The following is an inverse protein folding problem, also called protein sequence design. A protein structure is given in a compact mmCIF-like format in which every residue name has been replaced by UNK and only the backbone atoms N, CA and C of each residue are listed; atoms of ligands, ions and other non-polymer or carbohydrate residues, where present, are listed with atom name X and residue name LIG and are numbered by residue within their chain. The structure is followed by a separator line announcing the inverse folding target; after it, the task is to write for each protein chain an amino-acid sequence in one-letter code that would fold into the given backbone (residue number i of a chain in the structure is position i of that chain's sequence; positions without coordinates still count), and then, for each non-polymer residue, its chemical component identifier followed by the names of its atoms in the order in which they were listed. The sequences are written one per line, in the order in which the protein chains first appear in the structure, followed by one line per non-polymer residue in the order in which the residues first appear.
data_IF_569521601039
#
_entry.id   IF_569521601039
#
_cell.length_a   1.000
_cell.length_b   1.000
_cell.length_c   1.000
_cell.angle_alpha   90.00
_cell.angle_beta   90.00
_cell.angle_gamma   90.00
#
_symmetry.space_group_name_H-M   'P 1'
#
loop_
_entity.id
_entity.type
_entity.pdbx_description
1 polymer ?
#
# COMPACT_ATOMS: atom_id res chain seq x y z
N UNK A 1 9.06 -16.00 41.69
CA UNK A 1 9.78 -14.92 41.15
C UNK A 1 11.42 -15.38 41.16
N UNK A 2 12.05 -14.80 39.90
CA UNK A 2 13.34 -14.62 39.55
C UNK A 2 14.05 -13.43 40.03
N UNK A 3 15.04 -13.48 40.65
CA UNK A 3 15.97 -12.54 40.84
C UNK A 3 17.21 -12.87 40.23
N UNK A 4 17.65 -13.86 39.93
CA UNK A 4 18.83 -14.47 39.12
C UNK A 4 19.44 -13.22 38.28
N UNK A 5 20.82 -12.64 38.11
CA UNK A 5 20.91 -12.13 36.81
C UNK A 5 20.78 -12.84 35.84
N UNK A 6 20.62 -11.81 34.66
CA UNK A 6 20.32 -12.55 33.26
C UNK A 6 21.46 -13.33 32.85
N UNK A 7 22.53 -13.12 32.62
CA UNK A 7 23.86 -13.97 32.22
C UNK A 7 23.48 -15.17 33.22
N UNK A 8 23.45 -15.19 34.31
CA UNK A 8 23.62 -16.55 34.96
C UNK A 8 22.20 -17.66 34.85
N UNK A 9 21.31 -16.64 34.82
CA UNK A 9 20.05 -17.44 34.25
C UNK A 9 19.83 -17.96 32.59
N UNK A 10 20.75 -17.32 32.02
CA UNK A 10 20.99 -17.83 30.52
C UNK A 10 21.56 -19.44 30.53
N UNK A 11 22.52 -18.83 31.57
CA UNK A 11 23.59 -20.34 31.33
C UNK A 11 22.63 -21.67 31.93
N UNK A 12 22.12 -21.30 32.87
CA UNK A 12 21.20 -22.65 33.62
C UNK A 12 20.14 -22.43 32.58
N UNK A 13 19.75 -21.81 31.77
CA UNK A 13 18.57 -21.95 31.13
C UNK A 13 18.79 -23.07 29.85
N UNK A 14 19.80 -22.60 29.45
CA UNK A 14 20.34 -23.32 27.95
C UNK A 14 20.97 -24.73 28.88
N UNK A 15 21.48 -25.31 30.15
CA UNK A 15 21.77 -26.23 30.49
C UNK A 15 20.31 -26.75 31.66
N UNK A 16 19.53 -26.40 30.65
CA UNK A 16 17.56 -27.19 31.58
C UNK A 16 18.30 -27.52 32.82
N UNK A 17 19.17 -26.34 34.05
CA UNK A 17 18.78 -26.29 35.02
C UNK A 17 18.13 -25.13 35.96
N UNK A 18 17.34 -25.62 37.08
CA UNK A 18 16.46 -25.16 37.40
C UNK A 18 17.96 -23.91 38.39
N UNK A 19 17.27 -22.58 38.28
CA UNK A 19 17.50 -21.30 39.18
C UNK A 19 17.38 -21.67 40.29
N UNK A 20 18.16 -21.59 41.85
CA UNK A 20 17.93 -21.31 42.68
C UNK A 20 16.71 -20.58 42.84
N UNK A 21 16.07 -20.02 42.87
CA UNK A 21 14.48 -19.45 43.27
C UNK A 21 13.14 -20.38 42.78
N UNK A 22 13.90 -21.18 41.74
CA UNK A 22 12.32 -22.14 41.06
C UNK A 22 11.42 -22.77 42.45
N UNK A 23 12.59 -23.05 43.44
CA UNK A 23 11.95 -24.03 44.22
C UNK A 23 11.53 -23.17 45.66
N UNK A 24 11.44 -22.01 45.89
CA UNK A 24 10.81 -20.93 46.19
C UNK A 24 9.05 -21.29 47.14
N UNK A 25 8.93 -21.35 48.30
CA UNK A 25 7.40 -21.51 48.74
C UNK A 25 6.51 -20.57 48.23
N UNK A 26 4.87 -20.67 48.08
CA UNK A 26 4.24 -19.41 47.33
C UNK A 26 4.23 -18.58 48.17
N UNK A 27 4.17 -18.35 49.54
CA UNK A 27 4.21 -17.28 50.50
C UNK A 27 5.37 -16.50 50.16
N UNK A 28 6.71 -16.64 50.11
CA UNK A 28 8.02 -16.64 49.59
C UNK A 28 7.72 -15.74 48.25
N UNK A 29 7.14 -16.45 47.56
CA UNK A 29 6.44 -15.54 45.81
C UNK A 29 5.61 -14.63 45.66
N UNK A 30 5.02 -14.35 46.97
CA UNK A 30 3.64 -13.21 46.75
C UNK A 30 4.59 -12.38 47.90
N UNK A 31 5.52 -12.44 48.18
CA UNK A 31 6.31 -11.23 49.05
C UNK A 31 7.08 -10.90 48.30
N UNK A 32 7.55 -11.62 47.44
CA UNK A 32 8.53 -10.93 46.51
C UNK A 32 7.88 -10.47 45.30
N UNK A 33 6.67 -10.99 44.70
CA UNK A 33 5.68 -10.13 43.71
C UNK A 33 5.36 -9.10 43.89
N UNK A 34 4.64 -8.73 46.11
CA UNK A 34 4.26 -7.07 46.17
C UNK A 34 5.38 -6.30 46.28
N UNK A 35 6.92 -6.70 46.79
CA UNK A 35 7.59 -5.78 46.87
C UNK A 35 8.42 -5.57 45.19
N UNK A 36 8.08 -6.58 43.99
CA UNK A 36 7.83 -6.42 42.74
C UNK A 36 6.27 -4.95 42.49
N UNK A 37 5.55 -5.11 42.74
CA UNK A 37 4.60 -4.35 42.64
C UNK A 37 4.55 -2.65 43.41
N UNK A 38 5.38 -2.84 44.36
CA UNK A 38 5.83 -1.62 45.24
C UNK A 38 6.35 -0.66 44.44
N UNK A 39 7.90 -1.37 44.35
CA UNK A 39 8.78 -0.88 43.41
C UNK A 39 10.05 -1.15 44.03
N UNK A 40 10.58 -1.95 44.77
CA UNK A 40 11.37 -2.63 45.60
C UNK A 40 12.47 -3.19 44.49
N UNK A 41 12.12 -3.40 43.79
CA UNK A 41 13.07 -3.63 42.20
C UNK A 41 13.25 -2.53 41.81
N UNK A 42 14.54 -2.20 40.66
CA UNK A 42 14.80 -1.71 39.48
C UNK A 42 14.49 -2.45 38.22
N UNK A 43 14.49 -1.84 36.92
CA UNK A 43 14.29 -2.58 35.85
C UNK A 43 15.81 -3.86 35.64
N UNK A 44 15.32 -4.93 34.99
CA UNK A 44 16.20 -6.05 35.38
C UNK A 44 16.49 -6.87 37.26
N UNK A 45 15.91 -6.56 37.59
CA UNK A 45 16.47 -6.88 38.70
C UNK A 45 15.24 -8.21 39.65
N UNK A 46 13.93 -7.96 38.91
CA UNK A 46 13.39 -8.64 39.19
C UNK A 46 12.36 -9.58 38.17
N UNK A 47 12.24 -10.55 38.12
CA UNK A 47 10.75 -10.85 36.86
C UNK A 47 10.15 -12.09 37.23
N UNK A 48 8.43 -12.39 37.47
CA UNK A 48 8.20 -13.16 37.01
C UNK A 48 8.16 -13.87 36.04
N UNK A 49 8.42 -15.62 36.29
CA UNK A 49 8.09 -16.58 35.36
C UNK A 49 7.40 -17.80 35.23
N UNK A 50 7.26 -17.86 34.16
CA UNK A 50 6.00 -19.32 34.72
C UNK A 50 6.76 -20.85 34.52
N UNK A 51 6.38 -21.28 35.31
CA UNK A 51 7.12 -23.04 35.70
C UNK A 51 6.41 -23.19 34.79
N UNK A 52 7.88 -23.80 33.92
CA UNK A 52 7.67 -24.82 32.91
C UNK A 52 8.43 -25.88 32.24
N UNK A 53 8.71 -26.94 31.71
CA UNK A 53 9.59 -27.86 31.02
C UNK A 53 10.63 -27.27 30.98
N UNK A 54 12.32 -27.61 32.07
CA UNK A 54 13.68 -27.36 31.78
C UNK A 54 14.22 -28.05 30.55
N UNK A 55 13.63 -29.54 30.23
CA UNK A 55 14.19 -29.86 29.42
C UNK A 55 13.72 -30.01 27.58
N UNK A 56 12.86 -29.05 28.06
CA UNK A 56 12.13 -28.69 26.69
C UNK A 56 13.29 -28.35 25.66
N UNK A 57 12.72 -28.77 24.08
CA UNK A 57 14.46 -29.11 22.89
C UNK A 57 14.73 -27.12 22.94
N UNK A 58 13.39 -26.52 22.89
CA UNK A 58 13.61 -25.05 22.65
C UNK A 58 13.51 -24.18 24.08
N UNK A 59 14.86 -23.90 24.14
CA UNK A 59 15.44 -23.34 25.67
C UNK A 59 14.52 -21.88 25.32
N UNK A 60 13.57 -21.94 24.94
CA UNK A 60 13.00 -19.76 24.92
C UNK A 60 11.73 -20.59 25.08
N UNK A 61 11.45 -21.52 25.48
CA UNK A 61 10.18 -21.85 26.38
C UNK A 61 10.39 -22.65 27.68
N UNK A 62 11.49 -23.08 27.98
CA UNK A 62 12.48 -23.28 29.30
C UNK A 62 12.00 -21.96 30.54
N UNK A 63 11.38 -22.02 31.82
CA UNK A 63 10.75 -21.03 32.37
C UNK A 63 10.57 -19.36 32.23
N UNK A 64 9.90 -19.21 31.13
CA UNK A 64 10.19 -18.30 30.48
C UNK A 64 9.32 -17.27 30.84
N UNK A 65 9.28 -15.36 30.65
CA UNK A 65 9.63 -14.53 31.81
C UNK A 65 8.15 -14.43 31.73
N UNK A 66 7.19 -14.10 32.38
CA UNK A 66 5.70 -13.78 32.50
C UNK A 66 5.60 -12.72 32.63
N UNK A 67 6.24 -11.48 33.98
CA UNK A 67 6.18 -10.01 34.42
C UNK A 67 7.53 -9.49 34.38
N UNK A 68 7.58 -8.18 33.67
CA UNK A 68 8.90 -7.58 33.97
C UNK A 68 8.84 -6.41 34.27
N UNK A 69 9.97 -5.74 34.97
CA UNK A 69 9.88 -4.66 35.45
C UNK A 69 10.33 -3.38 34.28
N UNK A 70 9.88 -2.08 33.71
CA UNK A 70 10.17 -1.04 32.99
C UNK A 70 10.51 0.16 33.92
N UNK A 71 11.29 0.58 33.81
CA UNK A 71 11.32 2.07 34.19
C UNK A 71 10.29 2.92 33.18
N UNK A 72 9.75 3.19 33.74
CA UNK A 72 8.60 4.88 33.69
C UNK A 72 9.16 5.82 33.24
N UNK A 73 10.21 6.46 34.09
CA UNK A 73 10.62 7.66 33.58
C UNK A 73 11.09 7.73 32.23
N UNK A 74 11.95 6.83 31.93
CA UNK A 74 12.72 6.27 30.61
C UNK A 74 11.38 6.36 29.67
N UNK A 75 10.60 5.59 30.34
CA UNK A 75 9.67 4.61 28.88
C UNK A 75 8.10 4.39 29.32
N UNK A 76 7.82 5.70 29.90
CA UNK A 76 6.16 6.00 30.16
C UNK A 76 5.48 5.52 29.21
N UNK A 77 3.98 4.47 29.84
CA UNK A 77 3.30 4.10 28.70
C UNK A 77 2.55 5.29 28.06
N UNK A 78 2.06 5.30 26.48
CA UNK A 78 1.47 6.44 26.22
C UNK A 78 0.54 6.57 26.40
N UNK A 79 -0.70 5.92 27.23
CA UNK A 79 -1.83 6.21 27.61
C UNK A 79 -2.18 6.41 29.24
N UNK A 80 -0.99 5.17 30.16
CA UNK A 80 -1.55 5.60 31.43
C UNK A 80 -0.11 6.16 31.90
N UNK A 81 0.64 6.26 31.18
CA UNK A 81 1.56 7.48 31.98
C UNK A 81 2.75 5.97 32.73
N UNK A 82 3.17 6.69 33.81
CA UNK A 82 3.87 5.70 35.12
C UNK A 82 3.16 4.89 36.26
N UNK A 83 1.58 4.98 35.81
CA UNK A 83 0.57 4.16 36.71
C UNK A 83 1.36 2.33 37.10
N UNK A 84 2.24 2.11 36.53
CA UNK A 84 2.33 0.72 35.89
C UNK A 84 4.04 0.32 35.82
N UNK A 85 4.69 0.04 36.40
CA UNK A 85 6.23 -0.43 36.37
C UNK A 85 6.46 -1.44 35.98
N UNK A 86 5.67 -2.81 36.47
CA UNK A 86 5.27 -4.44 36.51
C UNK A 86 4.21 -4.62 35.31
N UNK A 87 4.52 -5.10 34.06
CA UNK A 87 4.14 -5.37 33.05
C UNK A 87 4.21 -6.98 32.19
N UNK A 88 3.16 -7.58 31.89
CA UNK A 88 3.27 -8.62 31.47
C UNK A 88 3.77 -8.82 30.23
N UNK A 89 4.57 -9.99 29.43
CA UNK A 89 5.07 -10.26 28.62
C UNK A 89 3.81 -10.80 26.97
N UNK A 90 3.74 -10.79 26.13
CA UNK A 90 3.13 -10.84 24.93
C UNK A 90 2.30 -12.60 25.28
N UNK A 91 3.24 -13.27 25.62
CA UNK A 91 2.78 -14.70 26.06
C UNK A 91 1.81 -14.75 27.00
N UNK A 92 1.97 -14.16 28.16
CA UNK A 92 1.42 -14.04 29.36
C UNK A 92 -0.09 -13.35 29.09
N UNK A 93 0.28 -11.82 28.89
CA UNK A 93 -1.02 -11.49 28.36
C UNK A 93 -2.09 -11.70 27.81
N UNK A 94 -1.28 -12.20 26.44
CA UNK A 94 -2.30 -12.74 25.02
C UNK A 94 -3.04 -13.99 25.84
N UNK A 95 -2.54 -15.09 26.65
CA UNK A 95 -3.14 -16.45 27.13
C UNK A 95 -4.25 -16.17 28.03
N UNK A 96 -4.06 -14.65 28.76
CA UNK A 96 -5.27 -14.23 29.46
C UNK A 96 -6.40 -13.72 28.47
N UNK A 97 -5.93 -12.96 27.82
CA UNK A 97 -7.14 -12.01 27.05
C UNK A 97 -7.36 -13.07 26.41
N UNK A 98 -7.09 -14.15 25.57
CA UNK A 98 -7.79 -14.92 24.72
C UNK A 98 -8.90 -15.96 25.65
N UNK A 99 -8.15 -15.91 26.90
CA UNK A 99 -9.27 -17.08 27.57
C UNK A 99 -10.39 -16.31 28.05
N UNK A 100 -10.78 -15.12 28.29
CA UNK A 100 -11.61 -14.11 29.37
C UNK A 100 -12.45 -13.66 28.08
N UNK A 101 -11.66 -13.50 26.69
CA UNK A 101 -12.20 -12.95 25.38
C UNK A 101 -13.13 -14.07 25.28
N UNK A 102 -12.96 -15.46 25.49
CA UNK A 102 -13.65 -16.14 24.39
C UNK A 102 -13.29 -16.98 23.10
N UNK A 103 -11.94 -16.33 23.31
CA UNK A 103 -11.05 -17.04 21.47
C UNK A 103 -11.24 -18.48 21.56
N UNK A 104 -11.95 -18.84 20.68
CA UNK A 104 -12.12 -20.65 20.28
C UNK A 104 -10.91 -20.69 18.91
N UNK A 105 -10.24 -19.93 18.34
CA UNK A 105 -9.36 -19.53 17.30
C UNK A 105 -8.59 -18.95 17.10
N UNK A 106 -7.29 -18.62 17.01
CA UNK A 106 -6.11 -18.38 17.08
C UNK A 106 -5.26 -18.43 15.70
N UNK A 107 -5.87 -17.38 14.45
CA UNK A 107 -5.24 -17.59 13.29
C UNK A 107 -3.82 -16.06 13.49
N UNK A 108 -2.49 -16.92 13.00
CA UNK A 108 -1.46 -15.74 13.04
C UNK A 108 -0.53 -16.65 12.10
N UNK A 109 0.57 -15.65 11.94
CA UNK A 109 1.93 -15.77 11.36
C UNK A 109 2.60 -16.94 11.92
N UNK A 110 2.77 -17.82 11.08
CA UNK A 110 3.98 -19.27 11.29
C UNK A 110 5.10 -18.80 12.53
N UNK A 111 5.60 -17.76 12.16
CA UNK A 111 6.91 -17.50 13.38
C UNK A 111 6.06 -17.25 14.89
N UNK A 112 4.60 -17.70 14.98
CA UNK A 112 4.42 -17.75 16.64
C UNK A 112 4.28 -18.69 16.87
N UNK A 113 4.56 -19.90 16.14
CA UNK A 113 4.00 -21.58 16.85
C UNK A 113 5.00 -21.81 17.94
N UNK A 114 6.24 -21.30 18.55
CA UNK A 114 6.76 -21.48 19.77
C UNK A 114 5.63 -20.56 20.26
N UNK A 115 4.59 -19.41 20.21
CA UNK A 115 4.01 -18.92 21.46
C UNK A 115 3.18 -19.84 21.42
N UNK A 116 2.51 -20.16 20.54
CA UNK A 116 1.23 -21.44 20.74
C UNK A 116 2.39 -22.35 22.44
N UNK A 117 3.23 -22.86 22.29
CA UNK A 117 3.86 -23.57 23.68
C UNK A 117 4.08 -23.28 24.72
N UNK A 118 4.71 -21.89 24.21
CA UNK A 118 4.78 -21.06 25.84
C UNK A 118 3.17 -20.72 26.37
N UNK A 119 2.42 -20.41 25.25
CA UNK A 119 1.14 -20.27 26.02
C UNK A 119 -0.09 -21.70 26.40
N UNK A 120 0.36 -22.59 26.17
CA UNK A 120 -0.35 -23.76 26.31
C UNK A 120 -0.17 -23.85 28.17
N UNK A 121 1.55 -23.64 28.71
CA UNK A 121 1.86 -23.66 29.93
C UNK A 121 0.40 -22.61 31.16
N UNK A 122 0.60 -22.03 30.53
CA UNK A 122 -0.55 -20.78 30.98
C UNK A 122 -2.20 -21.30 31.17
N UNK A 123 -2.49 -22.13 30.42
CA UNK A 123 -3.50 -22.31 30.06
C UNK A 123 -3.60 -23.51 31.06
N UNK A 124 -2.67 -24.85 31.18
CA UNK A 124 -2.69 -25.84 31.96
C UNK A 124 -2.16 -25.06 33.13
N UNK A 125 -1.99 -24.51 33.84
CA UNK A 125 -1.82 -23.84 35.01
C UNK A 125 -3.27 -23.05 35.62
N UNK A 126 -3.65 -22.45 34.47
CA UNK A 126 -4.98 -22.22 34.93
C UNK A 126 -6.58 -23.23 34.96
N UNK A 127 -6.13 -24.51 34.51
CA UNK A 127 -7.13 -25.17 33.95
C UNK A 127 -8.08 -24.83 33.05
N UNK A 128 -7.60 -24.27 32.38
CA UNK A 128 -8.42 -24.08 31.15
C UNK A 128 -8.02 -24.22 29.30
N UNK A 129 -9.16 -24.71 28.61
CA UNK A 129 -9.16 -24.76 27.38
C UNK A 129 -8.49 -24.17 26.56
N UNK A 130 -7.12 -24.49 25.59
CA UNK A 130 -6.52 -23.63 25.26
C UNK A 130 -7.14 -23.74 23.10
N UNK A 131 -7.16 -22.33 22.72
CA UNK A 131 -8.22 -22.02 21.86
C UNK A 131 -7.08 -22.76 20.63
N UNK A 132 -7.39 -23.81 19.84
CA UNK A 132 -7.07 -24.14 18.52
C UNK A 132 -6.08 -22.63 17.83
N UNK A 133 -5.06 -23.20 17.28
CA UNK A 133 -3.88 -22.24 16.72
C UNK A 133 -3.76 -22.76 15.62
N UNK A 134 -3.70 -21.65 14.37
CA UNK A 134 -3.94 -22.39 12.81
C UNK A 134 -2.77 -20.85 12.55
N UNK A 135 -1.60 -21.80 12.21
CA UNK A 135 -0.42 -20.84 11.42
C UNK A 135 -0.58 -20.71 10.37
N UNK A 136 0.19 -19.64 9.29
CA UNK A 136 -0.21 -19.68 8.26
C UNK A 136 1.06 -18.73 7.83
N UNK A 137 1.84 -18.64 6.61
CA UNK A 137 3.24 -18.39 6.50
C UNK A 137 2.82 -16.64 5.79
N UNK A 138 3.79 -15.74 6.10
CA UNK A 138 3.96 -14.73 6.26
C UNK A 138 3.79 -13.78 4.60
N UNK A 139 2.93 -12.94 3.91
CA UNK A 139 3.15 -12.35 3.25
C UNK A 139 4.32 -11.31 2.78
N UNK A 140 4.43 -11.53 1.39
CA UNK A 140 5.73 -10.69 1.05
C UNK A 140 5.03 -9.63 -0.21
N UNK A 141 5.59 -8.46 -0.41
CA UNK A 141 5.42 -7.97 -1.36
C UNK A 141 6.23 -7.56 -2.25
N UNK A 142 6.08 -8.28 -3.57
CA UNK A 142 7.46 -8.21 -4.35
C UNK A 142 8.51 -6.75 -4.58
N UNK A 143 9.34 -7.05 -4.87
CA UNK A 143 10.28 -5.21 -4.41
C UNK A 143 9.69 -4.27 -3.81
N UNK A 144 9.56 -4.77 -2.13
CA UNK A 144 9.21 -4.27 -1.36
C UNK A 144 9.35 -4.30 -0.08
N UNK A 145 9.17 -4.20 1.17
CA UNK A 145 9.82 -4.19 2.59
C UNK A 145 8.49 -3.49 3.51
N UNK A 146 8.07 -4.49 3.68
CA UNK A 146 6.46 -4.32 5.21
C UNK A 146 7.45 -3.90 6.45
N UNK A 147 8.19 -4.33 6.58
CA UNK A 147 8.81 -4.33 7.72
C UNK A 147 9.10 -2.44 8.53
N UNK A 148 8.55 -2.90 9.65
CA UNK A 148 8.35 -1.44 10.27
C UNK A 148 9.47 -0.19 10.76
N UNK A 149 10.41 -0.93 11.25
CA UNK A 149 12.04 -0.32 11.24
C UNK A 149 12.00 0.41 9.87
N UNK A 150 12.43 -0.50 8.99
CA UNK A 150 12.44 0.43 7.62
C UNK A 150 11.76 1.35 7.30
N UNK A 151 10.31 1.09 7.10
CA UNK A 151 9.43 1.85 6.77
C UNK A 151 9.28 3.26 7.59
N UNK A 152 10.06 3.05 9.08
CA UNK A 152 10.14 4.23 9.79
C UNK A 152 10.79 5.42 9.49
N UNK A 153 12.43 4.53 8.93
CA UNK A 153 13.15 5.09 9.08
C UNK A 153 13.15 5.94 7.88
N UNK A 154 12.32 5.89 6.96
CA UNK A 154 11.74 7.00 5.75
C UNK A 154 11.62 8.05 6.35
N UNK A 155 11.22 8.06 7.75
CA UNK A 155 9.88 9.75 7.74
C UNK A 155 9.02 9.93 7.09
N UNK A 156 8.65 8.96 6.23
CA UNK A 156 7.19 9.48 5.69
C UNK A 156 6.32 9.88 6.57
N UNK A 157 5.02 10.46 5.55
CA UNK A 157 3.74 10.13 6.39
C UNK A 157 3.49 8.70 6.30
N UNK A 158 2.27 8.19 7.17
CA UNK A 158 1.97 7.15 6.65
C UNK A 158 0.78 6.85 5.60
N UNK A 159 0.35 7.70 5.17
CA UNK A 159 -1.16 8.37 4.09
C UNK A 159 0.11 8.68 2.55
N UNK A 160 1.46 8.56 2.51
CA UNK A 160 2.36 8.96 1.52
C UNK A 160 2.01 8.03 0.37
N UNK A 161 1.65 8.08 -0.96
CA UNK A 161 1.07 7.38 -1.91
C UNK A 161 2.38 6.50 -2.47
N UNK A 162 3.50 6.33 -2.20
CA UNK A 162 5.07 5.53 -2.33
C UNK A 162 4.74 4.66 -1.11
N UNK A 163 3.68 4.63 0.07
CA UNK A 163 4.23 3.86 0.88
C UNK A 163 3.00 2.48 0.96
N UNK A 164 3.12 1.53 0.95
CA UNK A 164 2.85 0.33 1.32
C UNK A 164 2.04 -0.17 2.68
N UNK A 165 1.40 1.28 3.11
CA UNK A 165 0.39 1.00 3.89
C UNK A 165 -0.75 1.36 3.43
N UNK A 166 -2.48 0.84 4.31
CA UNK A 166 -3.39 0.78 3.55
C UNK A 166 -3.86 2.32 3.67
N UNK A 167 -3.62 3.41 4.28
CA UNK A 167 -3.40 4.94 4.30
C UNK A 167 -2.68 5.27 2.56
N UNK A 168 -1.66 4.60 2.54
CA UNK A 168 -0.94 4.99 1.39
C UNK A 168 -1.49 4.50 -0.19
N UNK A 169 -2.01 3.31 -0.24
CA UNK A 169 -2.93 2.74 -1.01
C UNK A 169 -3.88 3.60 -1.65
N UNK A 170 -4.68 3.75 -0.21
CA UNK A 170 -5.99 4.21 -0.80
C UNK A 170 -5.43 5.85 -0.88
N UNK A 171 -4.75 6.67 -0.24
CA UNK A 171 -4.83 7.88 -1.30
C UNK A 171 -3.52 8.06 -2.38
N UNK A 172 -3.44 6.65 -3.08
CA UNK A 172 -2.76 6.49 -4.47
C UNK A 172 -3.90 6.28 -5.06
N UNK A 173 -5.66 5.52 -4.73
CA UNK A 173 -6.26 5.60 -5.50
C UNK A 173 -6.90 3.69 -5.93
N UNK A 174 -6.20 3.43 -4.88
CA UNK A 174 -6.47 1.53 -4.59
C UNK A 174 -7.11 1.50 -4.53
N UNK A 175 -8.36 0.64 -4.85
CA UNK A 175 -9.78 0.39 -4.01
C UNK A 175 -9.60 -0.99 -3.23
N UNK A 176 -9.95 -0.93 -1.91
CA UNK A 176 -10.16 -1.30 -0.86
C UNK A 176 -10.77 -2.81 -1.28
N UNK A 177 -11.41 -3.42 -2.34
CA UNK A 177 -12.29 -3.82 -2.87
C UNK A 177 -11.12 -4.95 -3.55
N UNK A 178 -9.78 -4.20 -4.27
CA UNK A 178 -8.58 -4.53 -4.88
C UNK A 178 -7.67 -5.55 -3.91
N UNK A 179 -7.54 -4.95 -2.83
CA UNK A 179 -6.92 -5.49 -1.56
C UNK A 179 -7.50 -6.75 -1.33
N UNK A 180 -8.90 -6.67 -0.86
CA UNK A 180 -9.52 -7.66 -0.26
C UNK A 180 -9.21 -8.89 -1.66
N UNK A 181 -9.66 -8.89 -3.01
CA UNK A 181 -9.66 -9.94 -3.68
C UNK A 181 -8.30 -10.34 -3.68
N UNK A 182 -7.12 -9.95 -3.56
CA UNK A 182 -6.21 -9.98 -3.54
C UNK A 182 -5.48 -10.88 -2.35
N UNK A 183 -5.98 -10.60 -1.18
CA UNK A 183 -5.82 -11.29 0.39
C UNK A 183 -6.53 -12.72 0.14
N UNK A 184 -7.70 -12.85 -0.75
CA UNK A 184 -8.30 -13.99 -1.04
C UNK A 184 -8.21 -14.63 -1.96
N UNK A 185 -7.18 -14.17 -2.54
CA UNK A 185 -6.89 -15.22 -3.89
C UNK A 185 -5.67 -16.20 -3.75
N UNK A 186 -4.94 -15.51 -2.59
CA UNK A 186 -3.55 -15.80 -1.65
C UNK A 186 -4.28 -17.40 -1.30
N UNK A 187 -5.33 -16.86 -0.42
CA UNK A 187 -5.59 -17.95 0.84
C UNK A 187 -5.19 -17.52 1.99
N UNK A 188 -5.13 -18.97 3.51
CA UNK A 188 -4.69 -19.36 4.48
C UNK A 188 -3.56 -20.55 3.83
N UNK A 189 -2.37 -20.46 3.61
CA UNK A 189 -1.06 -21.27 3.47
C UNK A 189 -0.58 -21.39 4.43
N UNK A 190 0.26 -22.42 5.20
CA UNK A 190 1.68 -22.82 6.19
C UNK A 190 2.68 -22.12 5.42
N UNK A 191 2.81 -21.86 4.03
CA UNK A 191 4.10 -21.33 3.08
C UNK A 191 3.88 -20.09 3.08
N UNK A 192 4.92 -19.24 3.19
CA UNK A 192 4.88 -18.23 2.92
C UNK A 192 3.96 -17.55 1.15
N UNK A 193 3.88 -16.79 1.48
CA UNK A 193 3.00 -16.18 -0.17
C UNK A 193 4.17 -14.80 -0.66
N UNK A 194 4.43 -14.81 -1.80
CA UNK A 194 4.56 -13.13 -2.03
C UNK A 194 3.46 -12.60 -3.19
N UNK A 195 3.34 -11.37 -2.88
CA UNK A 195 2.44 -10.98 -3.93
C UNK A 195 3.05 -9.83 -4.89
N UNK A 196 2.48 -9.79 -6.34
CA UNK A 196 3.14 -8.55 -7.22
C UNK A 196 2.42 -7.55 -7.17
N UNK A 197 2.99 -6.31 -7.31
CA UNK A 197 1.92 -5.31 -7.15
C UNK A 197 1.64 -5.22 -8.34
N UNK A 198 1.66 -5.85 -9.81
CA UNK A 198 1.21 -5.98 -10.71
C UNK A 198 -0.35 -6.85 -10.77
N UNK A 199 -0.51 -8.15 -10.13
CA UNK A 199 -1.73 -8.51 -9.82
C UNK A 199 -2.47 -7.72 -8.82
N UNK A 200 -2.14 -6.48 -7.98
CA UNK A 200 -2.81 -5.62 -7.09
C UNK A 200 -3.10 -4.57 -8.29
N UNK A 201 -3.01 -4.18 -9.22
CA UNK A 201 -3.06 -3.36 -10.33
C UNK A 201 -4.05 -3.91 -11.23
N UNK A 202 -3.86 -4.91 -12.06
CA UNK A 202 -4.64 -5.68 -12.26
C UNK A 202 -6.49 -5.78 -11.88
N UNK A 203 -6.12 -6.59 -10.44
CA UNK A 203 -7.15 -6.39 -9.96
C UNK A 203 -7.91 -4.90 -9.71
N UNK A 204 -7.31 -3.90 -9.56
CA UNK A 204 -7.88 -2.23 -9.47
C UNK A 204 -8.13 -2.26 -10.73
N UNK A 205 -7.88 -2.71 -11.80
CA UNK A 205 -8.04 -1.77 -13.09
C UNK A 205 -9.48 -2.58 -13.22
N UNK A 206 -9.55 -3.84 -13.38
CA UNK A 206 -11.23 -4.05 -13.39
C UNK A 206 -12.07 -3.29 -12.22
N UNK A 207 -11.68 -2.86 -11.59
CA UNK A 207 -12.81 -2.31 -10.66
C UNK A 207 -12.90 -1.02 -11.27
N UNK A 208 -12.11 -0.23 -11.36
CA UNK A 208 -11.92 1.26 -12.38
C UNK A 208 -11.85 1.38 -13.45
N UNK A 209 -11.89 0.53 -14.28
CA UNK A 209 -12.56 0.78 -15.84
C UNK A 209 -14.02 0.75 -15.98
N UNK A 210 -14.70 0.10 -15.48
CA UNK A 210 -16.07 0.07 -16.35
C UNK A 210 -16.78 1.70 -15.01
N UNK A 211 -16.01 2.59 -14.07
CA UNK A 211 -16.19 3.48 -13.50
C UNK A 211 -15.83 4.57 -14.29
N UNK A 212 -14.38 4.42 -14.38
CA UNK A 212 -13.65 5.92 -14.71
C UNK A 212 -13.88 6.53 -16.12
N UNK A 213 -14.36 7.57 -16.63
CA UNK A 213 -14.33 8.67 -17.17
C UNK A 213 -13.10 8.88 -17.54
N UNK A 214 -13.21 8.32 -19.07
CA UNK A 214 -11.68 8.57 -19.99
C UNK A 214 -11.82 9.97 -20.56
N UNK A 215 -10.14 10.71 -20.37
CA UNK A 215 -9.96 11.90 -20.58
C UNK A 215 -8.71 11.68 -21.63
N UNK A 216 -8.34 12.53 -22.71
CA UNK A 216 -7.12 12.81 -23.52
C UNK A 216 -5.87 14.03 -22.60
N UNK A 217 -5.04 13.45 -22.38
CA UNK A 217 -4.02 13.82 -21.71
C UNK A 217 -2.56 13.93 -22.47
N UNK A 218 -2.32 14.27 -22.59
CA UNK A 218 -0.86 14.74 -23.83
C UNK A 218 0.53 15.60 -22.87
N UNK A 219 1.18 14.03 -22.13
CA UNK A 219 2.52 14.54 -21.67
C UNK A 219 3.59 15.07 -22.35
N UNK A 220 4.41 15.62 -22.35
CA UNK A 220 5.66 16.59 -23.27
C UNK A 220 5.03 17.13 -24.47
N UNK A 221 3.68 18.22 -24.05
CA UNK A 221 2.90 18.68 -25.72
C UNK A 221 4.13 19.37 -26.27
N UNK A 222 3.97 19.08 -27.76
CA UNK A 222 4.48 19.39 -28.91
C UNK A 222 3.29 20.33 -29.59
N UNK A 223 3.76 20.85 -30.25
CA UNK A 223 1.97 21.75 -30.87
C UNK A 223 2.25 21.30 -32.71
N UNK A 224 1.33 20.84 -32.69
CA UNK A 224 0.60 20.28 -34.12
C UNK A 224 0.14 21.33 -34.45
N UNK A 225 0.04 21.68 -36.14
CA UNK A 225 -0.35 22.67 -36.59
C UNK A 225 -1.03 21.73 -37.72
N UNK A 226 -2.16 21.56 -38.11
CA UNK A 226 -2.84 21.00 -39.67
C UNK A 226 -3.90 21.92 -40.21
N UNK A 227 -4.57 22.21 -41.57
CA UNK A 227 -4.92 22.67 -42.11
C UNK A 227 -6.25 21.90 -42.45
N UNK A 228 -7.60 22.19 -42.18
CA UNK A 228 -8.57 21.47 -42.46
C UNK A 228 -9.34 21.90 -43.08
N UNK A 229 -9.98 21.14 -44.21
CA UNK A 229 -10.54 21.78 -45.34
C UNK A 229 -11.84 21.98 -45.01
N UNK A 230 -12.76 21.88 -44.09
CA UNK A 230 -13.96 22.26 -43.33
C UNK A 230 -14.07 22.20 -41.99
N UNK A 231 -15.07 23.12 -41.22
CA UNK A 231 -15.36 22.52 -39.92
C UNK A 231 -15.63 21.10 -39.42
N UNK A 232 -15.07 20.43 -38.29
CA UNK A 232 -15.37 18.96 -37.80
C UNK A 232 -15.19 19.19 -36.93
N UNK A 233 -16.08 18.62 -36.01
CA UNK A 233 -16.52 18.20 -34.40
C UNK A 233 -16.07 16.65 -34.49
N UNK A 234 -14.79 17.34 -33.26
CA UNK A 234 -14.73 15.78 -32.88
C UNK A 234 -15.59 14.99 -31.70
N UNK A 235 -15.88 13.98 -31.49
CA UNK A 235 -16.47 13.37 -30.53
C UNK A 235 -16.22 12.53 -29.80
N UNK A 236 -15.45 13.21 -28.74
CA UNK A 236 -14.80 11.80 -27.96
C UNK A 236 -15.78 10.94 -27.01
N UNK A 237 -15.76 9.94 -27.17
CA UNK A 237 -16.57 9.31 -26.02
C UNK A 237 -16.09 9.36 -24.34
N UNK A 238 -16.86 9.38 -23.65
CA UNK A 238 -16.48 9.36 -22.39
C UNK A 238 -16.06 8.45 -21.97
N UNK A 239 -16.87 6.91 -22.64
CA UNK A 239 -16.18 5.80 -22.10
C UNK A 239 -16.89 5.05 -23.51
N UNK A 240 -15.43 3.87 -24.45
CA UNK A 240 -16.15 3.82 -25.17
C UNK A 240 -17.00 2.93 -25.16
N UNK A 241 -16.89 1.40 -23.90
CA UNK A 241 -17.66 0.30 -23.37
C UNK A 241 -19.31 1.04 -23.09
N UNK A 242 -19.44 2.39 -22.79
CA UNK A 242 -20.42 2.78 -21.48
C UNK A 242 -20.97 4.12 -22.70
N UNK A 243 -21.54 3.58 -24.14
CA UNK A 243 -21.80 5.13 -25.33
C UNK A 243 -23.21 5.66 -24.17
N UNK A 244 -24.29 5.17 -23.37
CA UNK A 244 -24.83 5.94 -22.75
C UNK A 244 -24.54 6.91 -21.78
N UNK A 245 -23.02 7.16 -21.60
CA UNK A 245 -22.40 8.55 -20.81
C UNK A 245 -22.19 9.08 -21.78
N UNK A 246 -22.52 9.55 -23.19
CA UNK A 246 -22.00 10.54 -24.31
C UNK A 246 -20.62 10.12 -24.43
N UNK A 247 -20.72 11.80 -25.25
CA UNK A 247 -19.52 12.09 -25.81
C UNK A 247 -18.93 13.91 -25.51
N UNK A 248 -17.56 13.69 -25.67
CA UNK A 248 -17.25 15.79 -25.24
C UNK A 248 -16.99 15.70 -26.37
N UNK A 249 -17.57 17.05 -27.12
CA UNK A 249 -17.35 17.52 -28.41
C UNK A 249 -16.52 18.56 -28.26
N UNK A 250 -15.66 18.97 -29.25
CA UNK A 250 -14.51 19.83 -29.83
C UNK A 250 -14.66 20.43 -31.43
N UNK A 251 -15.24 21.27 -31.60
CA UNK A 251 -15.41 22.02 -32.63
C UNK A 251 -14.08 22.70 -33.00
N UNK A 252 -13.58 22.15 -34.38
CA UNK A 252 -12.19 22.70 -34.91
C UNK A 252 -12.85 23.66 -36.39
N UNK A 253 -12.52 24.78 -36.74
CA UNK A 253 -12.68 25.55 -37.34
C UNK A 253 -12.31 25.11 -39.38
N UNK A 254 -12.52 25.17 -40.11
CA UNK A 254 -11.57 25.38 -41.31
C UNK A 254 -10.62 26.14 -41.52
N UNK A 255 -9.20 25.86 -41.84
CA UNK A 255 -7.82 26.73 -41.95
C UNK A 255 -6.72 25.79 -40.98
N UNK A 256 -6.07 26.96 -40.89
CA UNK A 256 -5.29 26.35 -40.05
C UNK A 256 -5.64 26.11 -38.40
N UNK A 257 -5.37 24.77 -38.04
CA UNK A 257 -5.78 24.08 -36.54
C UNK A 257 -4.47 24.24 -36.05
N UNK A 258 -4.35 24.50 -34.60
CA UNK A 258 -3.16 24.20 -33.39
C UNK A 258 -4.11 23.14 -32.80
N UNK A 259 -2.95 22.21 -31.95
CA UNK A 259 -3.51 21.17 -31.23
C UNK A 259 -2.47 20.32 -30.60
N UNK A 260 -2.16 19.67 -29.48
CA UNK A 260 -1.00 19.84 -29.10
C UNK A 260 -1.18 17.99 -28.67
N UNK A 261 -0.01 17.38 -29.14
CA UNK A 261 0.15 15.77 -29.20
C UNK A 261 1.46 15.57 -28.29
N UNK A 262 1.38 14.65 -27.63
CA UNK A 262 2.97 14.15 -27.21
C UNK A 262 3.85 13.98 -28.36
N UNK A 263 5.37 14.47 -27.97
CA UNK A 263 6.54 14.53 -28.37
C UNK A 263 6.93 13.32 -28.87
N UNK A 264 6.28 11.92 -28.16
CA UNK A 264 6.62 10.96 -29.33
C UNK A 264 6.17 10.27 -29.79
N UNK A 265 4.93 10.69 -30.11
CA UNK A 265 3.27 10.29 -30.54
C UNK A 265 4.01 11.65 -31.94
N UNK A 266 4.47 12.79 -31.78
CA UNK A 266 4.82 13.60 -33.47
C UNK A 266 6.11 13.11 -33.56
N UNK A 267 7.13 12.06 -33.21
CA UNK A 267 8.06 11.60 -34.05
C UNK A 267 8.04 10.10 -34.51
N UNK A 268 6.08 9.78 -34.72
CA UNK A 268 6.22 8.75 -35.84
C UNK A 268 5.30 9.03 -36.78
N UNK A 269 5.70 10.14 -37.18
CA UNK A 269 5.60 10.60 -38.60
C UNK A 269 3.69 10.47 -39.43
N UNK A 270 3.76 9.67 -39.11
CA UNK A 270 2.41 9.51 -39.30
C UNK A 270 1.21 8.87 -38.64
N UNK A 271 -0.27 9.12 -38.20
CA UNK A 271 -1.04 8.80 -36.86
C UNK A 271 -2.58 8.89 -37.26
N UNK A 272 -3.20 8.77 -36.85
CA UNK A 272 -4.71 9.03 -36.11
C UNK A 272 -4.96 9.68 -35.10
N UNK A 273 -5.12 10.99 -35.39
CA UNK A 273 -6.12 12.12 -33.89
C UNK A 273 -7.34 11.37 -33.99
N UNK A 274 -7.34 10.65 -32.96
CA UNK A 274 -8.62 10.22 -31.76
C UNK A 274 -10.08 11.29 -32.37
N UNK A 275 -10.79 10.30 -32.95
CA UNK A 275 -12.41 10.97 -33.57
C UNK A 275 -11.81 11.95 -34.25
N UNK A 276 -10.80 12.64 -34.92
CA UNK A 276 -10.91 13.77 -35.77
C UNK A 276 -10.41 13.30 -37.86
N UNK A 277 -8.82 13.00 -37.29
CA UNK A 277 -8.37 12.84 -38.62
C UNK A 277 -7.02 12.16 -38.86
N UNK A 278 -6.62 12.06 -39.92
CA UNK A 278 -5.58 11.22 -39.99
C UNK A 278 -4.59 11.63 -40.64
N UNK A 279 -3.02 12.29 -39.77
CA UNK A 279 -2.49 13.10 -40.66
C UNK A 279 -1.08 12.33 -40.72
N UNK A 280 -0.08 13.19 -41.74
CA UNK A 280 1.45 12.92 -41.73
C UNK A 280 1.99 14.20 -41.62
N UNK A 281 2.77 14.12 -40.91
CA UNK A 281 3.70 15.04 -40.61
C UNK A 281 4.75 15.26 -41.68
N UNK A 282 4.70 16.66 -42.15
CA UNK A 282 5.34 17.46 -43.52
C UNK A 282 7.00 17.92 -43.01
N UNK A 283 6.91 18.30 -41.92
CA UNK A 283 8.08 19.28 -41.33
C UNK A 283 7.77 19.76 -39.90
N UNK A 284 8.67 19.91 -39.48
CA UNK A 284 9.52 20.19 -38.18
C UNK A 284 10.11 21.80 -38.06
N UNK A 285 9.54 22.68 -37.33
CA UNK A 285 10.50 23.62 -37.31
C UNK A 285 10.32 24.09 -35.56
N UNK A 286 11.61 23.82 -34.99
CA UNK A 286 11.43 23.91 -33.68
C UNK A 286 10.67 23.08 -32.90
N UNK A 287 10.19 23.19 -32.14
CA UNK A 287 8.82 22.36 -31.22
C UNK A 287 7.65 22.64 -32.19
N UNK A 288 7.24 22.96 -32.94
CA UNK A 288 6.44 23.27 -33.69
C UNK A 288 6.38 21.46 -34.64
N UNK A 289 5.09 21.07 -34.97
CA UNK A 289 4.98 19.97 -35.82
C UNK A 289 3.74 21.00 -36.89
N UNK A 290 4.35 20.28 -38.35
CA UNK A 290 3.11 20.91 -39.10
C UNK A 290 2.65 19.64 -39.89
N UNK A 291 1.32 18.93 -40.14
CA UNK A 291 1.20 18.18 -40.22
C UNK A 291 0.16 17.99 -41.79
N UNK A 292 0.01 17.57 -42.34
CA UNK A 292 -1.17 17.44 -43.64
C UNK A 292 -2.32 16.14 -43.17
N UNK A 293 -3.36 16.23 -43.18
CA UNK A 293 -4.43 15.74 -43.17
C UNK A 293 -4.82 14.65 -44.78
N UNK A 294 -4.62 13.70 -44.36
CA UNK A 294 -4.36 12.82 -45.90
C UNK A 294 -5.84 11.76 -45.77
N UNK A 295 -6.69 12.25 -44.50
CA UNK A 295 -8.06 10.93 -44.24
C UNK A 295 -8.64 11.52 -42.78
N UNK A 296 -9.53 10.59 -43.18
CA UNK A 296 -10.95 11.11 -42.18
C UNK A 296 -11.42 9.91 -41.21
N UNK A 297 -11.63 8.56 -41.63
CA UNK A 297 -11.89 7.62 -41.41
C UNK A 297 -10.79 6.44 -40.60
N UNK A 298 -11.58 6.20 -39.80
CA UNK A 298 -10.58 4.96 -39.18
C UNK A 298 -9.76 3.85 -40.02
N UNK A 299 -10.60 3.36 -41.03
CA UNK A 299 -10.26 1.92 -41.85
C UNK A 299 -9.26 2.53 -42.48
N UNK A 300 -9.22 3.46 -43.04
CA UNK A 300 -8.19 3.96 -43.96
C UNK A 300 -6.84 4.73 -43.08
N UNK A 301 -6.92 4.47 -41.38
CA UNK A 301 -5.87 4.49 -40.45
C UNK A 301 -5.36 3.16 -40.47
N UNK A 302 -6.04 2.25 -40.45
CA UNK A 302 -6.04 1.10 -39.90
C UNK A 302 -5.32 0.34 -41.51
N UNK A 303 -4.89 0.77 -42.62
CA UNK A 303 -5.14 0.03 -43.81
C UNK A 303 -3.64 0.85 -44.28
N UNK A 304 -3.28 1.83 -43.63
CA UNK A 304 -1.83 2.71 -43.42
C UNK A 304 -1.26 2.67 -42.06
N UNK A 305 -2.20 1.49 -41.25
CA UNK A 305 -1.08 1.42 -40.33
C UNK A 305 -0.32 2.09 -39.01
N UNK A 306 -1.88 3.45 -39.35
CA UNK A 306 -1.34 4.65 -38.33
C UNK A 306 -1.72 4.37 -36.64
N UNK A 307 -0.92 4.87 -36.33
CA UNK A 307 -1.23 4.72 -34.70
C UNK A 307 -2.41 5.47 -34.24
N UNK A 308 -3.01 5.35 -33.36
CA UNK A 308 -4.51 6.11 -33.04
C UNK A 308 -3.50 6.44 -31.38
N UNK A 309 -4.18 7.96 -31.58
CA UNK A 309 -3.61 9.02 -30.36
C UNK A 309 -4.50 10.20 -29.75
N UNK A 310 -3.87 10.11 -28.71
CA UNK A 310 -4.47 11.50 -27.91
C UNK A 310 -4.34 12.63 -28.35
N UNK A 311 -5.00 13.85 -28.53
CA UNK A 311 -4.73 15.22 -28.47
C UNK A 311 -5.37 16.03 -27.89
N UNK A 312 -5.00 16.96 -27.81
CA UNK A 312 -6.02 18.42 -26.80
C UNK A 312 -5.88 19.52 -27.69
N UNK A 313 -6.63 20.28 -27.75
CA UNK A 313 -7.05 21.80 -28.28
C UNK A 313 -6.69 23.04 -28.12
N UNK A 314 -6.14 23.73 -28.42
CA UNK A 314 -5.30 25.05 -27.60
C UNK A 314 -5.75 25.59 -26.29
N UNK A 315 -7.18 25.42 -26.22
CA UNK A 315 -7.86 25.58 -24.75
C UNK A 315 -7.64 25.12 -24.06
N UNK A 316 -6.43 23.96 -23.56
CA UNK A 316 -6.32 23.32 -22.88
C UNK A 316 -5.70 23.54 -21.56
N UNK A 317 -5.64 22.96 -20.47
CA UNK A 317 -5.01 23.49 -19.52
C UNK A 317 -3.88 22.54 -18.69
N UNK A 318 -2.83 23.22 -18.11
CA UNK A 318 -1.65 22.78 -17.90
C UNK A 318 -1.81 21.62 -16.70
N UNK A 319 -1.88 20.21 -16.81
CA UNK A 319 -2.08 19.40 -15.76
C UNK A 319 -0.80 18.88 -15.59
N UNK A 320 -0.36 17.85 -14.06
CA UNK A 320 0.80 18.01 -13.34
C UNK A 320 0.10 16.33 -13.04
N UNK A 321 0.75 15.41 -13.10
CA UNK A 321 0.71 14.02 -12.57
C UNK A 321 2.31 13.70 -11.99
N UNK A 322 1.94 13.62 -10.24
CA UNK A 322 2.40 12.65 -9.46
C UNK A 322 2.56 11.07 -9.49
N UNK A 323 3.92 10.25 -10.32
CA UNK A 323 4.14 9.31 -10.06
C UNK A 323 4.90 8.98 -9.31
N UNK A 324 4.33 7.54 -8.44
CA UNK A 324 5.36 7.00 -7.49
C UNK A 324 6.37 5.89 -7.85
N UNK A 325 7.32 6.15 -7.57
CA UNK A 325 8.50 5.19 -8.38
C UNK A 325 8.76 4.52 -7.48
N UNK A 326 9.28 4.56 -6.29
CA UNK A 326 9.47 4.17 -5.07
C UNK A 326 9.58 4.39 -3.57
N UNK A 327 9.43 3.93 -2.87
CA UNK A 327 9.37 4.12 -1.65
C UNK A 327 10.05 5.62 -1.29
N UNK A 328 9.32 6.86 -0.68
CA UNK A 328 9.74 8.62 -0.70
C UNK A 328 10.09 8.80 -2.26
N UNK A 329 9.80 8.37 -3.23
CA UNK A 329 10.18 8.84 -4.56
C UNK A 329 8.95 9.01 -5.11
N UNK A 330 9.04 10.49 -6.31
CA UNK A 330 7.93 10.94 -7.18
C UNK A 330 8.84 11.90 -8.47
N UNK A 331 8.33 11.11 -9.52
CA UNK A 331 8.09 11.45 -10.61
C UNK A 331 7.38 12.83 -10.56
N UNK A 332 7.71 13.54 -11.69
CA UNK A 332 6.44 14.89 -12.23
C UNK A 332 6.32 14.55 -13.06
N UNK A 333 5.23 15.01 -14.33
CA UNK A 333 5.13 14.27 -15.02
C UNK A 333 4.18 15.77 -15.79
N UNK A 334 4.56 16.44 -16.34
CA UNK A 334 3.92 17.51 -17.22
C UNK A 334 3.52 17.70 -18.44
N UNK A 335 1.96 18.26 -18.62
CA UNK A 335 1.36 18.10 -19.35
C UNK A 335 -0.14 19.09 -20.23
N UNK A 336 -0.57 18.80 -21.11
CA UNK A 336 -1.80 18.86 -21.03
C UNK A 336 -3.46 18.22 -21.08
N UNK A 337 -4.10 18.92 -20.39
CA UNK A 337 -5.75 18.43 -20.65
C UNK A 337 -6.81 18.74 -21.46
N UNK A 338 -7.40 17.79 -21.93
CA UNK A 338 -8.52 18.17 -22.70
C UNK A 338 -9.60 19.17 -21.55
N UNK A 339 -10.12 20.23 -22.06
CA UNK A 339 -11.16 21.17 -20.90
C UNK A 339 -12.19 20.86 -20.35
N UNK A 340 -12.40 19.44 -20.80
CA UNK A 340 -13.88 19.05 -20.43
C UNK A 340 -13.13 18.45 -18.78
N UNK A 341 -12.13 17.96 -18.70
CA UNK A 341 -11.65 17.81 -17.46
C UNK A 341 -12.04 19.11 -16.36
N UNK A 342 -12.53 19.92 -17.04
CA UNK A 342 -12.95 20.99 -15.56
C UNK A 342 -14.57 20.98 -14.36
N UNK A 343 -15.06 19.63 -15.47
CA UNK A 343 -15.97 18.98 -14.57
C UNK A 343 -15.47 18.22 -13.39
N UNK A 344 -14.39 17.81 -13.18
CA UNK A 344 -13.50 17.11 -13.11
C UNK A 344 -13.23 17.54 -11.22
N UNK A 345 -13.90 16.75 -9.79
CA UNK A 345 -13.95 17.21 -8.74
C UNK A 345 -12.96 16.43 -7.93
N UNK A 346 -12.19 16.54 -6.70
CA UNK A 346 -10.82 16.39 -6.12
C UNK A 346 -11.40 15.15 -5.20
N UNK A 347 -10.41 13.93 -5.77
CA UNK A 347 -10.86 12.14 -5.45
C UNK A 347 -11.81 12.21 -7.01
N UNK A 348 -12.01 12.59 -7.42
CA UNK A 348 -12.04 11.71 -8.64
C UNK A 348 -11.27 10.84 -9.36
N UNK A 349 -11.99 9.48 -9.60
CA UNK A 349 -10.66 8.69 -10.60
C UNK A 349 -10.99 8.80 -11.99
N UNK A 350 -10.17 8.89 -13.00
CA UNK A 350 -9.98 8.88 -14.24
C UNK A 350 -9.44 7.87 -15.00
N UNK A 351 -9.26 8.04 -16.12
CA UNK A 351 -8.33 6.78 -16.80
C UNK A 351 -7.68 8.21 -18.24
N UNK A 352 -6.50 8.37 -18.17
CA UNK A 352 -6.06 9.02 -18.93
C UNK A 352 -5.51 7.99 -20.30
N UNK A 353 -6.13 8.35 -21.70
CA UNK A 353 -6.32 8.09 -22.67
C UNK A 353 -4.98 6.93 -22.76
N UNK A 354 -4.21 6.16 -22.80
CA UNK A 354 -2.99 5.86 -23.66
C UNK A 354 -2.42 6.04 -22.29
N UNK A 355 -2.46 6.17 -21.60
CA UNK A 355 -1.56 6.26 -19.91
C UNK A 355 -1.72 6.16 -19.04
N UNK A 356 -3.03 5.92 -18.28
CA UNK A 356 -3.31 5.29 -17.08
C UNK A 356 -4.05 5.71 -15.92
N UNK A 357 -4.58 5.13 -15.54
CA UNK A 357 -5.76 5.64 -14.13
C UNK A 357 -5.41 6.50 -13.41
N UNK A 358 -5.15 7.64 -13.34
CA UNK A 358 -4.47 8.90 -12.03
C UNK A 358 -6.24 9.19 -11.23
N UNK A 359 -5.95 9.76 -9.87
CA UNK A 359 -7.16 10.49 -9.15
C UNK A 359 -6.53 11.79 -9.11
N UNK A 360 -7.62 12.97 -9.03
CA UNK A 360 -7.43 14.16 -9.12
C UNK A 360 -7.23 14.56 -7.82
N UNK A 361 -5.93 15.06 -7.05
CA UNK A 361 -5.42 15.41 -5.90
C UNK A 361 -5.64 17.06 -5.84
N UNK A 362 -5.61 17.77 -6.94
CA UNK A 362 -6.32 19.31 -6.85
C UNK A 362 -6.71 19.84 -7.97
N UNK A 363 -7.47 20.24 -7.62
CA UNK A 363 -8.66 20.59 -9.18
C UNK A 363 -7.94 22.21 -9.30
N UNK A 364 -7.42 22.85 -8.27
CA UNK A 364 -6.88 24.32 -8.53
C UNK A 364 -5.53 24.23 -9.33
N UNK A 365 -4.67 23.01 -9.38
CA UNK A 365 -3.89 22.91 -9.87
C UNK A 365 -3.90 22.08 -11.32
N UNK A 366 -4.93 21.42 -11.27
CA UNK A 366 -4.94 20.29 -12.08
C UNK A 366 -3.79 18.73 -11.49
N UNK A 367 -3.66 18.74 -10.30
CA UNK A 367 -2.55 18.05 -9.75
C UNK A 367 -3.65 16.36 -9.63
N UNK A 368 -2.84 15.32 -10.46
CA UNK A 368 -3.17 14.29 -10.38
C UNK A 368 -2.46 13.30 -9.70
N UNK A 369 -2.79 12.13 -8.73
CA UNK A 369 -1.94 11.20 -8.58
C UNK A 369 -2.15 10.07 -9.65
N UNK A 370 -1.19 9.10 -9.92
CA UNK A 370 -0.91 8.58 -10.40
C UNK A 370 -1.31 6.94 -10.13
N UNK A 371 -1.99 6.32 -10.14
CA UNK A 371 -2.61 4.92 -9.67
C UNK A 371 -1.86 3.75 -10.12
N UNK A 372 -1.81 3.75 -11.38
CA UNK A 372 -1.11 2.48 -12.42
C UNK A 372 -2.25 2.48 -13.85
N UNK A 373 -1.08 1.71 -14.75
CA UNK A 373 -1.50 1.69 -16.11
C UNK A 373 -2.76 1.26 -16.39
#
# INVERSE_FOLDING_TARGET
MDTCKTEEWRKLRNAGKACPHRGQSVEENLELWDKMLRGDFREGESVLRVKTDLTHPDPSVRDWVAFRIIDVERNPHPLVGAKYHVWPTYNFAVSIDDHLMGVTHVLRAQEHSVNTVKQSFVFKHFGWTQPVTIHFGRLKVEGGSLSKSKLKALKLRYDDITMPTLAGLRSRGIQPEAIWELILSVGIKPSDATVSLANLFSINRKILDPKADRYMFVPEPVKLVINLPKRIVAKIPVHPSFPERGHREYELGPGEVSLYISRKDAELGSFRLMELANVVVRRKEGDVYYGEVVGYTIDEAREAKMPIIQWTPDNSREAVVIRPVAAGKKAVERGLIEPGAETLREGDIVQFLRYGFVKLASRDTMEFIYIHE
#
